data_IF_469083640242
#
_entry.id   IF_469083640242
#
_cell.length_a   1.000
_cell.length_b   1.000
_cell.length_c   1.000
_cell.angle_alpha   90.00
_cell.angle_beta   90.00
_cell.angle_gamma   90.00
#
_symmetry.space_group_name_H-M   'P 1'
#
loop_
_entity.id
_entity.type
_entity.pdbx_description
1 polymer ?
#
# COMPACT_ATOMS: atom_id res chain seq x y z
N UNK A 1 -2.22 -6.47 4.60
CA UNK A 1 -1.97 -7.45 5.23
C UNK A 1 -2.59 -7.70 6.82
N UNK A 2 -3.01 -8.47 7.04
CA UNK A 2 -3.64 -9.10 8.36
C UNK A 2 -2.85 -8.76 9.79
N UNK A 3 -3.55 -8.41 10.42
CA UNK A 3 -3.15 -7.81 11.58
C UNK A 3 -2.02 -8.85 12.64
N UNK A 4 -2.75 -9.78 12.40
CA UNK A 4 -1.55 -10.94 12.92
C UNK A 4 -0.44 -10.67 12.46
N UNK A 5 -0.38 -10.97 11.19
CA UNK A 5 1.30 -11.08 10.45
C UNK A 5 1.79 -9.38 10.83
N UNK A 6 1.58 -8.36 10.83
CA UNK A 6 1.59 -6.93 10.69
C UNK A 6 2.44 -7.17 12.02
N UNK A 7 2.33 -7.21 12.89
CA UNK A 7 2.59 -7.64 14.56
C UNK A 7 3.79 -8.02 14.66
N UNK A 8 4.72 -9.28 13.56
CA UNK A 8 5.43 -10.43 13.36
C UNK A 8 6.84 -9.70 12.18
N UNK A 9 5.84 -8.49 11.87
CA UNK A 9 6.72 -7.36 11.06
C UNK A 9 7.84 -6.90 11.07
N UNK A 10 9.48 -6.85 11.16
CA UNK A 10 10.56 -5.94 11.70
C UNK A 10 10.73 -5.21 10.76
N UNK A 11 10.74 -5.06 9.40
CA UNK A 11 10.70 -4.10 7.59
C UNK A 11 9.87 -4.42 7.05
N UNK A 12 9.81 -3.23 6.32
CA UNK A 12 9.04 -3.43 5.03
C UNK A 12 10.08 -3.31 3.76
N UNK A 13 9.87 -4.39 3.03
CA UNK A 13 10.62 -4.85 1.98
C UNK A 13 10.01 -3.12 1.29
N UNK A 14 10.32 -2.59 0.56
CA UNK A 14 9.76 -1.42 -0.06
C UNK A 14 9.64 -1.88 -2.03
N UNK A 15 10.32 -3.46 -2.30
CA UNK A 15 10.71 -2.98 -3.70
C UNK A 15 9.34 -4.70 -3.58
N UNK A 16 8.74 -4.82 -3.00
CA UNK A 16 8.04 -5.98 -2.98
C UNK A 16 6.56 -5.71 -4.30
N UNK A 17 6.01 -4.62 -4.36
CA UNK A 17 5.38 -4.36 -5.25
C UNK A 17 5.78 -3.58 -6.48
N UNK A 18 7.13 -3.60 -6.91
CA UNK A 18 7.58 -2.57 -7.85
C UNK A 18 7.20 -3.46 -9.14
N UNK A 19 6.93 -2.53 -10.12
CA UNK A 19 6.35 -3.28 -11.22
C UNK A 19 4.84 -3.21 -11.14
N UNK A 20 4.08 -3.22 -10.40
CA UNK A 20 2.36 -3.18 -10.20
C UNK A 20 1.88 -1.85 -10.12
N UNK A 21 0.57 -1.87 -10.16
CA UNK A 21 -0.06 -0.80 -9.53
C UNK A 21 -1.23 -1.15 -8.85
N UNK A 22 -0.24 -2.18 -7.63
CA UNK A 22 -1.07 -2.22 -6.41
C UNK A 22 -0.42 -1.72 -4.86
N UNK A 23 -0.96 -1.10 -4.00
CA UNK A 23 -0.58 -1.58 -2.69
C UNK A 23 -0.97 -2.01 -1.53
N UNK A 24 -0.18 -1.97 -0.58
CA UNK A 24 0.07 -3.01 0.82
C UNK A 24 -0.04 -1.93 1.90
N UNK A 25 -1.18 -1.61 2.11
CA UNK A 25 -1.31 -1.25 3.76
C UNK A 25 -1.59 -2.13 4.62
N UNK A 26 -0.52 -1.52 5.64
CA UNK A 26 -0.20 -2.44 6.98
C UNK A 26 -0.59 -1.78 7.73
N UNK A 27 -1.02 -2.07 9.78
CA UNK A 27 -0.81 -1.36 10.48
C UNK A 27 -0.33 -2.26 11.60
N UNK A 28 0.49 -1.10 12.25
CA UNK A 28 1.18 -1.67 13.35
C UNK A 28 0.87 -0.85 14.90
N UNK A 29 0.04 -1.97 15.57
CA UNK A 29 -0.37 -1.17 16.58
C UNK A 29 1.20 -1.03 18.18
N UNK A 30 1.48 0.42 18.17
CA UNK A 30 1.94 0.06 19.90
C UNK A 30 1.14 0.22 20.85
N UNK A 31 0.40 -0.91 21.64
CA UNK A 31 -0.22 -0.79 22.33
C UNK A 31 0.48 -0.11 24.21
N UNK A 32 1.53 0.10 24.46
CA UNK A 32 1.95 0.36 25.81
C UNK A 32 1.48 1.54 25.18
N UNK A 33 1.69 2.46 24.00
CA UNK A 33 1.98 4.08 24.15
C UNK A 33 0.68 4.34 23.40
N UNK A 34 -0.49 3.43 23.17
CA UNK A 34 -1.87 3.49 22.70
C UNK A 34 -1.44 4.60 21.47
N UNK A 35 -0.55 4.23 20.20
CA UNK A 35 -0.49 5.21 19.00
C UNK A 35 -0.40 3.78 17.87
N UNK A 36 -0.90 4.25 16.34
CA UNK A 36 -0.91 3.31 15.66
C UNK A 36 -0.07 4.13 14.46
N UNK A 37 1.04 3.00 13.60
CA UNK A 37 1.70 3.05 12.52
C UNK A 37 1.12 2.65 11.34
N UNK A 38 0.64 3.65 10.94
CA UNK A 38 -0.12 2.90 9.44
C UNK A 38 0.93 3.27 8.05
N UNK A 39 1.16 2.43 7.76
CA UNK A 39 2.12 2.24 6.59
C UNK A 39 1.39 1.78 4.97
N UNK A 40 1.88 2.69 4.03
CA UNK A 40 1.83 1.76 2.32
C UNK A 40 3.31 1.32 1.50
N UNK A 41 2.89 0.43 0.91
CA UNK A 41 4.18 0.48 0.29
C UNK A 41 3.57 0.09 -1.04
N UNK A 42 4.25 0.73 -1.86
CA UNK A 42 3.43 0.75 -3.71
C UNK A 42 4.69 1.21 -4.44
N UNK A 43 4.70 0.94 -5.76
CA UNK A 43 5.55 1.66 -6.53
C UNK A 43 5.25 2.71 -6.59
N UNK A 44 6.62 4.07 -6.27
CA UNK A 44 6.19 5.22 -7.10
C UNK A 44 5.78 5.80 -8.29
N UNK A 45 6.54 5.26 -8.82
CA UNK A 45 6.03 5.69 -11.25
C UNK A 45 4.84 4.75 -11.16
N UNK A 46 4.77 3.42 -10.71
CA UNK A 46 3.49 2.86 -10.92
C UNK A 46 2.77 3.21 -10.24
N UNK A 47 2.00 2.87 -9.07
CA UNK A 47 0.36 2.94 -8.62
C UNK A 47 0.65 4.86 -7.89
N UNK A 48 1.96 4.79 -7.82
CA UNK A 48 1.88 6.66 -7.58
C UNK A 48 2.10 7.69 -8.06
N UNK A 49 2.13 6.74 -9.75
CA UNK A 49 2.18 8.02 -10.45
C UNK A 49 1.41 7.35 -11.91
N UNK A 50 1.56 7.27 -13.00
CA UNK A 50 1.48 6.45 -14.25
C UNK A 50 -0.15 5.69 -14.19
N UNK A 51 0.34 4.65 -13.32
CA UNK A 51 -0.20 3.87 -12.59
C UNK A 51 -1.78 4.27 -11.96
N UNK A 52 -1.85 5.27 -11.35
CA UNK A 52 -2.93 6.03 -10.85
C UNK A 52 -3.55 6.48 -11.96
N UNK A 53 -2.42 7.43 -12.42
CA UNK A 53 -3.45 8.01 -13.99
C UNK A 53 -4.20 7.35 -14.78
N UNK A 54 -3.41 5.91 -15.24
CA UNK A 54 -4.62 4.89 -16.47
C UNK A 54 -5.88 5.08 -15.03
N UNK A 55 -5.68 4.67 -14.37
CA UNK A 55 -6.96 4.04 -13.15
C UNK A 55 -7.82 4.68 -13.43
N UNK A 56 -7.09 6.37 -13.08
CA UNK A 56 -8.63 7.56 -13.40
C UNK A 56 -9.08 7.27 -14.23
N UNK A 57 -8.43 7.48 -15.93
CA UNK A 57 -8.68 7.51 -17.37
C UNK A 57 -9.95 5.75 -17.45
N UNK A 58 -9.67 5.19 -16.88
CA UNK A 58 -10.38 3.93 -16.94
C UNK A 58 -11.52 4.00 -16.55
N UNK A 59 -11.51 4.38 -14.88
CA UNK A 59 -13.02 5.19 -14.56
C UNK A 59 -14.14 5.66 -15.24
N UNK A 60 -12.95 7.14 -16.33
CA UNK A 60 -14.44 8.02 -16.74
C UNK A 60 -14.38 7.46 -17.52
N UNK A 61 -13.43 6.85 -18.76
CA UNK A 61 -13.50 5.96 -20.06
C UNK A 61 -14.12 4.60 -20.00
N UNK A 62 -14.86 4.50 -18.72
CA UNK A 62 -15.05 2.71 -18.98
C UNK A 62 -15.85 2.60 -17.52
N UNK A 63 -17.19 2.96 -17.20
CA UNK A 63 -17.99 2.28 -16.18
C UNK A 63 -19.19 1.27 -17.00
N UNK A 64 -18.43 0.25 -16.63
CA UNK A 64 -18.83 -1.27 -16.26
C UNK A 64 -17.77 -2.39 -15.76
#
# INVERSE_FOLDING_TARGET
>A
MPLHESRALKHLDPQVLNGTNDMRLSVFPNLEHGHVLLSAVFDNLGKGASGAAVQNLNLMLTQQ
#
